data_IF_007248416310
#
_entry.id   IF_007248416310
#
_cell.length_a   1.000
_cell.length_b   1.000
_cell.length_c   1.000
_cell.angle_alpha   90.00
_cell.angle_beta   90.00
_cell.angle_gamma   90.00
#
_symmetry.space_group_name_H-M   'P 1'
#
loop_
_entity.id
_entity.type
_entity.pdbx_description
1 polymer ?
#
# COMPACT_ATOMS: atom_id res chain seq x y z
N UNK A 1 6.98 50.85 14.66
CA UNK A 1 7.12 50.66 15.53
C UNK A 1 7.11 49.13 15.70
N UNK A 2 8.96 48.92 15.40
CA UNK A 2 9.87 47.31 15.60
C UNK A 2 9.59 47.11 16.43
N UNK A 3 8.88 45.77 16.64
CA UNK A 3 8.56 45.00 17.86
C UNK A 3 10.33 43.97 17.90
N UNK A 4 11.40 44.27 19.02
CA UNK A 4 12.05 43.67 19.00
C UNK A 4 11.98 42.48 19.73
N UNK A 5 11.97 41.40 19.56
CA UNK A 5 11.92 39.84 19.64
C UNK A 5 13.12 39.68 20.69
N UNK A 6 12.78 39.52 22.07
CA UNK A 6 13.87 38.49 22.71
C UNK A 6 13.57 37.64 22.34
N UNK A 7 14.81 36.45 22.33
CA UNK A 7 14.94 34.95 22.09
C UNK A 7 14.84 34.78 24.25
N UNK A 8 13.62 34.30 24.33
CA UNK A 8 13.65 33.26 25.83
C UNK A 8 13.83 32.22 25.47
N UNK A 9 14.69 31.63 26.09
CA UNK A 9 15.81 30.37 25.82
C UNK A 9 15.10 28.78 25.88
N UNK A 10 13.39 29.04 25.55
CA UNK A 10 12.84 27.93 25.81
C UNK A 10 11.70 26.66 24.23
N UNK A 11 12.54 27.34 23.00
CA UNK A 11 11.62 27.10 22.01
C UNK A 11 12.35 26.88 20.50
N UNK A 12 13.32 25.97 21.26
CA UNK A 12 14.58 24.77 20.00
C UNK A 12 14.45 23.16 20.32
N UNK A 13 14.91 22.76 19.82
CA UNK A 13 14.84 21.33 19.30
C UNK A 13 15.33 20.93 20.64
N UNK A 14 16.24 20.13 21.67
CA UNK A 14 16.67 19.39 23.01
C UNK A 14 18.24 19.70 21.87
N UNK A 15 18.44 18.87 21.06
CA UNK A 15 19.87 19.12 20.43
C UNK A 15 20.66 20.38 19.68
N UNK A 16 19.47 21.18 19.50
CA UNK A 16 19.66 22.72 19.18
C UNK A 16 20.33 23.23 20.20
N UNK A 17 19.78 23.45 20.94
CA UNK A 17 19.62 23.89 22.35
C UNK A 17 21.50 24.00 22.75
N UNK A 18 21.94 22.28 23.12
CA UNK A 18 22.56 22.21 23.30
C UNK A 18 24.66 23.27 22.52
N UNK A 19 23.78 23.45 21.42
CA UNK A 19 25.06 23.54 20.49
C UNK A 19 24.88 25.42 20.72
N UNK A 20 23.56 26.07 20.85
CA UNK A 20 23.58 27.56 21.32
C UNK A 20 23.77 27.51 22.81
N UNK A 21 23.94 26.85 23.30
CA UNK A 21 24.67 26.73 25.14
C UNK A 21 26.08 26.48 24.87
N UNK A 22 26.28 26.00 24.03
CA UNK A 22 27.77 25.62 24.40
C UNK A 22 28.32 26.73 23.33
N UNK A 23 27.89 27.34 22.31
CA UNK A 23 28.34 28.03 21.67
C UNK A 23 28.40 30.04 22.58
N UNK A 24 27.45 29.83 23.39
CA UNK A 24 27.18 31.01 24.28
C UNK A 24 28.29 30.69 25.53
N UNK A 25 28.47 29.84 26.01
CA UNK A 25 29.63 29.55 26.85
C UNK A 25 30.82 30.24 26.07
N UNK A 26 31.51 29.98 24.91
CA UNK A 26 32.47 30.55 23.98
C UNK A 26 32.95 31.84 24.09
N UNK A 27 31.46 32.44 23.73
CA UNK A 27 31.19 33.97 23.76
C UNK A 27 31.57 34.63 25.57
N UNK A 28 30.89 33.38 26.40
CA UNK A 28 31.73 34.02 27.66
C UNK A 28 33.46 34.20 27.38
N UNK A 29 33.71 33.53 27.20
CA UNK A 29 35.46 33.95 26.65
C UNK A 29 36.04 35.34 26.62
N UNK A 30 35.31 36.50 26.37
CA UNK A 30 35.38 37.83 26.17
C UNK A 30 35.47 38.41 28.06
N UNK A 31 34.57 37.55 28.83
CA UNK A 31 34.91 38.43 29.78
C UNK A 31 35.97 37.70 30.60
N UNK A 32 37.24 37.16 30.14
CA UNK A 32 38.79 37.21 30.33
C UNK A 32 39.36 38.58 30.30
N UNK A 33 38.78 39.35 29.22
CA UNK A 33 39.44 40.56 28.90
C UNK A 33 39.36 41.33 29.94
N UNK A 34 38.62 41.41 31.11
CA UNK A 34 38.38 42.29 31.96
C UNK A 34 39.16 41.99 33.08
N UNK A 35 40.20 40.76 33.21
CA UNK A 35 40.80 40.35 33.84
C UNK A 35 42.01 40.97 34.34
N UNK A 36 42.18 42.17 35.24
CA UNK A 36 42.94 43.00 35.70
C UNK A 36 42.81 44.42 34.91
N UNK A 37 41.32 44.55 34.76
CA UNK A 37 41.19 45.76 33.94
C UNK A 37 40.07 46.62 35.36
N UNK A 38 40.57 47.75 35.26
CA UNK A 38 39.78 48.94 35.88
C UNK A 38 38.10 48.14 36.26
N UNK A 39 37.86 48.31 35.29
CA UNK A 39 36.25 47.89 35.09
C UNK A 39 36.27 46.37 35.15
N UNK A 40 35.02 45.83 36.13
CA UNK A 40 34.76 44.51 36.59
C UNK A 40 33.17 44.16 35.94
N UNK A 41 33.28 43.07 35.51
CA UNK A 41 31.97 42.61 35.36
C UNK A 41 31.10 41.68 36.65
N UNK A 42 30.17 42.09 36.73
CA UNK A 42 29.42 41.30 37.98
C UNK A 42 29.24 39.79 36.76
N UNK A 43 29.82 38.98 37.50
CA UNK A 43 29.74 37.66 36.92
C UNK A 43 28.37 36.37 37.25
N UNK A 44 27.57 37.09 36.43
CA UNK A 44 25.91 36.19 37.42
C UNK A 44 25.61 35.86 35.91
N UNK A 45 24.82 34.89 35.90
CA UNK A 45 23.76 34.45 34.81
C UNK A 45 22.77 35.86 34.33
N UNK A 46 21.88 35.83 35.08
CA UNK A 46 21.03 37.13 34.78
C UNK A 46 21.67 38.52 34.51
N UNK A 47 22.96 38.63 34.48
CA UNK A 47 23.82 40.01 34.72
C UNK A 47 23.92 39.93 33.26
N UNK A 48 23.80 38.95 32.48
CA UNK A 48 24.57 38.64 31.19
C UNK A 48 23.54 38.84 29.98
N UNK A 49 23.48 39.32 28.72
CA UNK A 49 22.75 39.22 27.78
C UNK A 49 23.26 39.27 26.71
N UNK A 50 23.07 38.58 25.04
CA UNK A 50 23.51 37.45 24.24
C UNK A 50 22.87 38.50 23.13
N UNK A 51 23.41 39.36 22.62
CA UNK A 51 22.70 39.96 21.58
C UNK A 51 23.09 40.11 19.74
N UNK A 52 22.70 38.37 19.40
CA UNK A 52 23.32 37.71 18.38
C UNK A 52 24.42 37.28 18.67
N UNK A 53 25.82 37.65 17.69
CA UNK A 53 27.26 37.27 18.23
C UNK A 53 27.94 38.43 19.19
N UNK A 54 27.06 39.29 19.89
CA UNK A 54 28.01 39.97 21.15
C UNK A 54 27.06 39.91 22.25
N UNK A 55 27.85 39.69 23.30
CA UNK A 55 27.93 39.85 25.06
C UNK A 55 27.84 41.12 25.72
N UNK A 56 26.51 41.36 26.08
CA UNK A 56 26.46 42.62 26.39
C UNK A 56 26.07 42.45 28.62
N UNK A 57 26.44 43.19 29.06
CA UNK A 57 26.74 42.99 30.53
C UNK A 57 26.23 44.40 31.10
N UNK A 58 25.11 43.76 32.25
CA UNK A 58 24.26 44.90 32.72
C UNK A 58 24.91 45.72 33.43
N UNK A 59 25.75 45.42 34.40
CA UNK A 59 26.13 46.04 35.59
C UNK A 59 27.61 45.37 36.10
N UNK A 60 28.76 46.79 35.68
CA UNK A 60 30.01 45.98 35.80
C UNK A 60 30.79 47.46 36.91
N UNK A 61 31.02 47.14 37.93
CA UNK A 61 32.21 47.55 38.56
C UNK A 61 33.02 48.75 38.12
N UNK A 62 33.68 49.15 39.01
CA UNK A 62 34.38 50.36 38.88
C UNK A 62 35.47 50.56 39.94
N UNK A 63 36.77 50.63 39.71
CA UNK A 63 37.92 50.51 40.79
C UNK A 63 37.19 51.72 41.93
N UNK A 64 37.08 51.18 42.91
CA UNK A 64 36.71 51.32 44.58
C UNK A 64 35.82 52.05 44.60
N UNK A 65 35.03 52.38 43.48
CA UNK A 65 33.69 53.16 43.28
C UNK A 65 32.67 52.65 43.33
N UNK A 66 32.15 51.69 42.83
CA UNK A 66 31.20 50.58 42.82
C UNK A 66 31.87 49.43 42.34
N UNK A 67 30.57 48.37 42.95
CA UNK A 67 30.73 47.38 43.39
C UNK A 67 30.38 46.30 42.28
N UNK A 68 31.05 45.48 41.59
CA UNK A 68 31.93 44.65 42.68
C UNK A 68 33.63 45.38 41.94
N UNK A 69 34.09 45.64 43.05
CA UNK A 69 35.23 45.94 42.93
C UNK A 69 36.16 44.80 42.29
N UNK A 70 37.85 44.89 42.27
CA UNK A 70 38.68 44.61 41.58
C UNK A 70 38.87 42.72 42.30
N UNK A 71 38.61 42.11 41.72
CA UNK A 71 38.77 40.52 42.67
C UNK A 71 39.93 39.74 41.92
N UNK A 72 40.27 39.04 43.23
CA UNK A 72 41.44 38.22 42.80
C UNK A 72 41.49 37.24 42.06
N UNK A 73 42.62 36.57 41.17
CA UNK A 73 42.06 35.67 40.33
C UNK A 73 41.67 34.74 40.47
N UNK A 74 41.82 34.55 41.59
CA UNK A 74 41.49 32.34 42.29
C UNK A 74 39.63 32.69 42.25
N UNK A 75 38.77 34.12 42.81
CA UNK A 75 37.72 34.29 42.57
C UNK A 75 37.11 34.63 41.59
N UNK A 76 37.58 34.69 40.54
CA UNK A 76 37.23 35.58 39.10
C UNK A 76 36.93 33.82 38.70
N UNK A 77 37.50 32.82 38.33
CA UNK A 77 38.25 31.67 37.82
C UNK A 77 36.97 30.70 38.81
N UNK A 78 36.55 30.59 40.27
CA UNK A 78 35.34 30.25 40.58
C UNK A 78 34.07 30.66 39.78
N UNK A 79 34.07 32.24 39.72
CA UNK A 79 32.64 32.79 39.54
C UNK A 79 32.68 32.65 38.04
N UNK A 80 33.86 32.40 37.21
CA UNK A 80 33.95 31.80 35.86
C UNK A 80 32.79 30.25 35.30
N UNK A 81 33.48 29.84 36.13
CA UNK A 81 33.32 28.22 36.12
C UNK A 81 31.94 28.05 36.05
N UNK A 82 31.58 28.46 37.50
CA UNK A 82 29.96 28.35 37.77
C UNK A 82 29.13 29.54 36.63
N UNK A 83 29.65 30.06 36.09
CA UNK A 83 28.77 30.95 35.11
C UNK A 83 28.61 30.00 33.82
N UNK A 84 29.75 29.26 33.32
CA UNK A 84 29.56 27.84 32.50
C UNK A 84 28.62 26.92 32.63
N UNK A 85 28.63 26.61 34.06
CA UNK A 85 27.98 25.84 34.50
C UNK A 85 26.65 25.96 34.65
N UNK A 86 26.30 27.34 35.14
CA UNK A 86 24.58 27.74 35.30
C UNK A 86 23.95 28.31 33.47
N UNK A 87 24.69 28.49 32.65
CA UNK A 87 24.95 28.43 31.28
C UNK A 87 24.28 26.90 30.56
N UNK A 88 25.06 25.98 31.13
CA UNK A 88 25.12 24.30 30.65
C UNK A 88 23.62 24.11 31.01
N UNK A 89 23.58 24.37 32.51
CA UNK A 89 22.46 23.57 33.27
C UNK A 89 21.57 24.97 33.87
N UNK A 90 20.49 25.32 33.04
CA UNK A 90 19.88 26.41 33.29
C UNK A 90 18.78 26.32 34.96
N UNK A 91 18.35 24.90 34.97
CA UNK A 91 18.26 23.88 36.34
C UNK A 91 18.88 24.24 37.52
N UNK A 92 20.08 24.43 38.04
CA UNK A 92 20.78 24.68 38.77
C UNK A 92 21.36 26.42 39.56
N UNK A 93 21.33 25.82 40.12
CA UNK A 93 21.04 27.49 41.16
C UNK A 93 22.61 27.35 41.22
N UNK A 94 23.12 29.19 40.97
CA UNK A 94 24.57 29.57 40.59
C UNK A 94 25.47 29.22 42.03
N UNK A 95 24.77 29.73 43.28
CA UNK A 95 25.03 29.88 44.32
C UNK A 95 25.82 28.72 44.92
N UNK A 96 24.94 28.05 44.41
CA UNK A 96 25.28 25.97 44.77
C UNK A 96 26.68 26.19 44.17
N UNK A 97 26.70 26.55 43.16
CA UNK A 97 27.39 26.02 41.81
C UNK A 97 28.82 26.55 42.77
N UNK A 98 28.66 28.20 43.21
CA UNK A 98 29.83 28.93 43.68
C UNK A 98 30.99 28.37 44.50
N UNK A 99 30.05 27.19 45.72
CA UNK A 99 30.51 26.47 47.19
C UNK A 99 31.15 25.20 46.36
N UNK A 100 30.75 24.78 44.75
CA UNK A 100 31.00 23.22 44.70
C UNK A 100 30.48 22.42 44.71
N UNK A 101 29.13 22.84 45.50
CA UNK A 101 28.51 21.57 46.11
C UNK A 101 27.60 20.53 44.98
N UNK A 102 27.81 21.43 43.94
CA UNK A 102 26.76 20.25 42.60
C UNK A 102 27.77 19.22 41.87
N UNK A 103 26.77 18.16 41.75
CA UNK A 103 26.91 17.05 41.41
C UNK A 103 26.51 16.50 40.05
N UNK A 104 27.62 16.99 39.18
CA UNK A 104 26.84 16.80 37.52
C UNK A 104 27.14 15.26 37.49
N UNK A 105 26.04 14.75 36.32
CA UNK A 105 25.97 13.66 36.03
C UNK A 105 26.50 13.08 34.49
N UNK A 106 27.27 14.39 33.87
CA UNK A 106 27.99 14.54 32.12
C UNK A 106 29.29 14.75 32.76
N UNK A 107 29.97 13.83 31.96
CA UNK A 107 31.51 13.94 31.99
C UNK A 107 32.27 15.37 31.52
N UNK A 108 31.43 15.75 30.70
CA UNK A 108 31.79 17.13 30.41
C UNK A 108 31.76 18.50 31.79
N UNK A 109 30.60 18.49 32.12
CA UNK A 109 30.45 19.35 33.33
C UNK A 109 31.14 18.92 34.93
N UNK A 110 31.48 17.62 34.81
CA UNK A 110 32.32 17.53 35.75
C UNK A 110 33.85 17.63 35.54
N UNK A 111 34.51 18.04 34.17
CA UNK A 111 35.81 18.81 33.43
C UNK A 111 35.63 20.36 34.19
N UNK A 112 34.38 20.76 33.94
CA UNK A 112 33.97 21.85 33.86
C UNK A 112 34.37 22.20 35.38
N UNK A 113 34.54 21.55 36.48
CA UNK A 113 34.21 21.72 37.67
C UNK A 113 35.31 21.61 37.90
N UNK A 114 36.22 20.38 37.70
CA UNK A 114 37.65 20.24 38.28
C UNK A 114 38.91 21.19 37.89
N UNK A 115 38.43 21.81 36.34
CA UNK A 115 39.51 22.97 35.90
C UNK A 115 39.74 23.60 37.14
N UNK A 116 40.85 24.18 36.95
CA UNK A 116 41.90 25.14 37.66
C UNK A 116 41.99 26.32 37.26
N UNK A 117 41.85 26.18 35.28
CA UNK A 117 42.76 27.51 35.01
C UNK A 117 41.64 27.58 34.23
N UNK A 118 41.74 29.09 33.39
CA UNK A 118 41.20 30.04 32.30
C UNK A 118 41.36 28.90 30.98
N UNK A 119 42.63 28.65 30.83
CA UNK A 119 42.80 28.19 29.75
C UNK A 119 42.39 26.60 29.06
N UNK A 120 42.43 26.02 30.68
CA UNK A 120 41.62 24.66 30.51
C UNK A 120 40.15 24.82 30.18
N UNK A 121 39.44 25.65 30.33
CA UNK A 121 38.37 26.15 30.68
C UNK A 121 37.77 26.32 29.13
N UNK A 122 38.77 27.24 28.34
CA UNK A 122 38.98 27.27 27.26
C UNK A 122 38.98 26.09 25.86
N UNK A 123 39.76 25.77 26.63
CA UNK A 123 40.18 23.97 25.01
C UNK A 123 39.26 23.43 25.56
N UNK A 124 38.29 23.12 27.04
CA UNK A 124 37.58 21.89 27.09
C UNK A 124 36.28 22.86 26.26
N UNK A 125 35.68 23.75 26.13
CA UNK A 125 34.64 24.26 25.38
C UNK A 125 34.78 24.22 24.21
N UNK A 126 36.51 24.56 23.32
CA UNK A 126 36.40 24.55 22.08
C UNK A 126 36.62 23.27 21.69
N UNK A 127 36.95 22.04 22.35
CA UNK A 127 37.41 20.80 22.00
C UNK A 127 35.46 20.44 21.39
N UNK A 128 34.46 20.52 22.74
CA UNK A 128 33.20 19.97 22.89
C UNK A 128 32.87 20.80 21.48
N UNK A 129 32.84 21.94 20.74
CA UNK A 129 32.68 22.42 19.53
C UNK A 129 32.96 22.17 18.17
N UNK A 130 34.01 21.48 18.43
CA UNK A 130 34.30 20.89 16.78
C UNK A 130 34.06 19.77 16.83
N UNK A 131 34.09 18.81 18.15
CA UNK A 131 33.11 17.45 18.18
C UNK A 131 32.02 17.41 17.41
N UNK A 132 31.49 18.46 17.54
CA UNK A 132 29.59 18.60 17.66
C UNK A 132 29.62 18.65 16.36
N UNK A 133 29.95 20.09 16.06
CA UNK A 133 30.32 20.20 14.34
C UNK A 133 30.91 19.34 13.79
N UNK A 134 31.94 18.40 14.22
CA UNK A 134 32.25 17.41 12.94
C UNK A 134 31.01 16.00 13.10
N UNK A 135 30.45 15.68 14.02
CA UNK A 135 29.05 14.66 14.21
C UNK A 135 27.89 15.16 13.75
N UNK A 136 27.83 16.53 13.61
CA UNK A 136 26.06 17.10 12.53
C UNK A 136 26.75 16.90 11.20
N UNK A 137 28.16 17.21 10.55
CA UNK A 137 28.55 17.06 9.43
C UNK A 137 28.43 15.24 8.71
N UNK A 138 28.91 14.77 9.54
CA UNK A 138 28.59 13.00 9.52
C UNK A 138 27.22 12.35 9.52
N UNK A 139 26.76 13.19 10.62
CA UNK A 139 25.59 12.43 10.51
C UNK A 139 23.64 12.63 9.88
N UNK A 140 23.96 14.56 9.10
CA UNK A 140 22.82 15.04 8.89
C UNK A 140 23.50 14.97 7.09
N UNK A 141 22.83 14.22 6.22
CA UNK A 141 23.00 14.56 5.02
C UNK A 141 21.86 15.11 4.77
N UNK A 142 22.06 16.51 4.29
CA UNK A 142 20.97 17.59 3.92
C UNK A 142 20.79 17.00 2.50
N UNK A 143 20.09 15.92 2.20
CA UNK A 143 18.87 15.70 1.09
C UNK A 143 18.09 17.08 0.52
N UNK A 144 18.33 17.18 -0.62
CA UNK A 144 17.59 18.12 -1.29
C UNK A 144 15.59 17.87 -0.91
N UNK A 145 14.97 18.45 -0.42
CA UNK A 145 13.89 18.44 -0.06
C UNK A 145 13.14 18.05 -1.06
N UNK A 146 13.06 18.30 -2.59
CA UNK A 146 12.15 18.23 -3.71
C UNK A 146 12.97 16.97 -4.23
N UNK A 147 14.33 15.99 -4.11
CA UNK A 147 14.12 15.13 -4.03
C UNK A 147 13.80 13.51 -2.84
N UNK A 148 13.46 13.96 -1.81
CA UNK A 148 13.18 13.56 -1.05
C UNK A 148 11.55 12.86 -1.29
N UNK A 149 10.94 14.47 -1.49
CA UNK A 149 9.41 13.97 -2.04
C UNK A 149 9.28 13.07 -3.11
N UNK A 150 10.02 12.67 -4.05
CA UNK A 150 9.99 12.58 -5.35
C UNK A 150 10.17 11.12 -5.37
N UNK A 151 11.41 10.22 -3.91
CA UNK A 151 11.31 9.41 -4.06
C UNK A 151 10.41 8.89 -2.78
N UNK A 152 9.84 9.73 -1.94
CA UNK A 152 8.59 9.66 -1.06
C UNK A 152 7.10 8.79 -2.14
N UNK A 153 6.78 9.63 -3.18
CA UNK A 153 5.66 9.33 -3.89
C UNK A 153 6.64 8.48 -4.83
N UNK A 154 7.41 8.13 -5.11
CA UNK A 154 7.43 7.07 -5.90
C UNK A 154 7.65 5.74 -5.40
N UNK A 155 8.17 5.83 -4.09
CA UNK A 155 8.00 4.42 -3.47
C UNK A 155 6.23 4.15 -3.66
N UNK A 156 5.82 5.17 -2.86
CA UNK A 156 3.89 4.57 -3.14
C UNK A 156 3.39 4.55 -3.82
N UNK A 157 3.77 5.09 -5.57
CA UNK A 157 3.51 4.48 -6.82
C UNK A 157 3.88 3.16 -6.66
N UNK A 158 5.17 3.02 -6.89
CA UNK A 158 5.71 1.85 -7.05
C UNK A 158 4.85 0.78 -6.36
N UNK A 159 5.08 0.82 -4.98
CA UNK A 159 3.80 0.00 -4.16
C UNK A 159 2.82 -0.12 -4.78
N UNK A 160 1.67 0.57 -4.79
CA UNK A 160 0.81 0.71 -5.64
C UNK A 160 0.68 -0.49 -7.18
N UNK A 161 1.68 -0.09 -7.68
CA UNK A 161 1.63 -0.61 -9.19
C UNK A 161 1.85 -1.95 -9.02
N UNK A 162 2.80 -2.16 -8.16
CA UNK A 162 3.35 -3.79 -8.25
C UNK A 162 1.75 -4.80 -7.00
N UNK A 163 1.16 -4.19 -6.36
CA UNK A 163 -0.23 -4.60 -5.91
C UNK A 163 -1.25 -4.97 -7.03
N UNK A 164 -1.09 -3.77 -8.07
CA UNK A 164 -2.32 -3.73 -9.23
C UNK A 164 -1.53 -4.91 -10.32
N UNK A 165 -0.56 -4.81 -10.48
CA UNK A 165 0.49 -6.19 -10.98
C UNK A 165 -0.15 -7.20 -10.67
N UNK A 166 0.08 -7.85 -9.06
CA UNK A 166 0.01 -8.90 -8.50
C UNK A 166 -1.64 -9.46 -8.84
N UNK A 167 -2.83 -8.66 -8.64
CA UNK A 167 -3.73 -9.09 -9.11
C UNK A 167 -4.30 -9.09 -10.41
N UNK A 168 -3.38 -8.72 -11.24
CA UNK A 168 -4.02 -9.34 -12.62
C UNK A 168 -3.03 -10.46 -12.65
N UNK A 169 -2.06 -10.76 -12.44
CA UNK A 169 -1.19 -12.12 -12.67
C UNK A 169 -2.23 -13.31 -11.84
N UNK A 170 -2.76 -12.78 -10.29
CA UNK A 170 -3.69 -13.26 -9.67
C UNK A 170 -4.57 -14.29 -10.65
N UNK A 171 -5.33 -13.69 -11.07
CA UNK A 171 -6.39 -13.38 -12.03
C UNK A 171 -6.09 -14.45 -12.99
N UNK A 172 -5.19 -14.07 -13.72
CA UNK A 172 -4.69 -14.89 -14.92
C UNK A 172 -4.45 -16.25 -14.32
N UNK A 173 -3.61 -16.23 -13.65
CA UNK A 173 -3.44 -18.04 -12.94
C UNK A 173 -4.37 -19.11 -12.26
N UNK A 174 -5.37 -18.25 -11.54
CA UNK A 174 -6.29 -18.68 -10.85
C UNK A 174 -7.45 -18.90 -11.67
N UNK A 175 -8.05 -18.23 -12.68
CA UNK A 175 -9.10 -18.49 -13.39
C UNK A 175 -8.75 -19.07 -14.76
N UNK A 176 -7.62 -18.05 -15.83
CA UNK A 176 -7.62 -18.75 -17.17
C UNK A 176 -6.58 -19.52 -17.40
N UNK A 177 -5.57 -19.99 -16.89
CA UNK A 177 -4.66 -20.95 -17.33
C UNK A 177 -5.59 -22.49 -16.72
N UNK A 178 -6.68 -22.69 -15.87
CA UNK A 178 -7.14 -24.04 -15.73
C UNK A 178 -7.93 -24.10 -16.69
N UNK A 179 -8.65 -22.96 -17.00
CA UNK A 179 -9.86 -22.69 -18.56
C UNK A 179 -9.44 -23.20 -19.49
N UNK A 180 -7.90 -22.96 -20.12
CA UNK A 180 -7.27 -22.89 -21.56
C UNK A 180 -6.88 -24.40 -21.46
N UNK A 181 -6.34 -25.25 -19.93
CA UNK A 181 -6.04 -26.14 -19.88
C UNK A 181 -7.12 -27.15 -20.09
N UNK A 182 -8.14 -27.23 -19.46
CA UNK A 182 -9.56 -28.13 -19.45
C UNK A 182 -9.95 -27.88 -21.04
N UNK A 183 -10.26 -26.86 -21.58
CA UNK A 183 -10.47 -26.34 -23.41
C UNK A 183 -9.32 -27.19 -24.01
N UNK A 184 -7.81 -27.51 -23.82
CA UNK A 184 -7.02 -28.81 -24.42
C UNK A 184 -7.49 -30.11 -24.11
N UNK A 185 -7.89 -30.60 -22.83
CA UNK A 185 -8.42 -32.00 -22.23
C UNK A 185 -9.53 -31.89 -23.38
N UNK A 186 -10.44 -31.23 -23.27
CA UNK A 186 -12.01 -31.61 -24.01
C UNK A 186 -11.33 -31.43 -25.78
N UNK A 187 -10.65 -30.77 -25.99
CA UNK A 187 -10.07 -31.27 -27.53
C UNK A 187 -9.11 -32.63 -27.77
N UNK A 188 -8.88 -32.73 -26.18
CA UNK A 188 -8.05 -34.37 -26.82
C UNK A 188 -9.05 -35.17 -26.43
N UNK A 189 -9.84 -35.47 -25.57
CA UNK A 189 -10.95 -36.28 -25.70
C UNK A 189 -11.51 -36.23 -26.83
N UNK A 190 -12.08 -35.11 -28.12
CA UNK A 190 -12.63 -35.18 -29.03
C UNK A 190 -11.96 -36.13 -30.24
N UNK A 191 -10.30 -35.51 -29.81
CA UNK A 191 -9.86 -36.71 -31.04
C UNK A 191 -10.10 -38.59 -30.69
N UNK A 192 -9.97 -38.53 -28.96
CA UNK A 192 -10.06 -39.58 -28.81
C UNK A 192 -11.59 -40.37 -29.17
N UNK A 193 -12.33 -39.55 -29.47
CA UNK A 193 -14.07 -40.00 -29.77
C UNK A 193 -14.56 -40.06 -28.79
N UNK A 194 -14.05 -39.74 -27.47
CA UNK A 194 -14.99 -39.93 -26.16
C UNK A 194 -15.91 -38.60 -25.91
N UNK A 195 -16.71 -38.42 -26.75
CA UNK A 195 -17.62 -37.27 -27.07
C UNK A 195 -18.84 -37.14 -25.38
N UNK A 196 -19.03 -37.79 -25.17
CA UNK A 196 -19.46 -37.54 -23.88
C UNK A 196 -18.36 -36.98 -22.43
N UNK A 197 -17.56 -37.72 -22.52
CA UNK A 197 -16.01 -36.88 -21.44
C UNK A 197 -15.73 -35.46 -21.89
N UNK A 198 -15.82 -34.68 -23.36
CA UNK A 198 -15.87 -33.80 -23.67
C UNK A 198 -17.23 -32.78 -22.49
N UNK A 199 -18.31 -33.35 -22.67
CA UNK A 199 -19.40 -32.53 -22.33
C UNK A 199 -19.44 -32.45 -21.07
N UNK A 200 -18.77 -33.57 -20.15
CA UNK A 200 -19.07 -33.78 -18.64
C UNK A 200 -17.34 -32.40 -18.32
N UNK A 201 -16.66 -32.59 -19.23
CA UNK A 201 -15.51 -31.34 -18.86
C UNK A 201 -15.74 -30.04 -18.82
N UNK A 202 -16.62 -29.66 -20.16
CA UNK A 202 -17.13 -28.52 -20.42
C UNK A 202 -18.35 -27.64 -19.78
N UNK A 203 -18.65 -29.08 -18.79
CA UNK A 203 -20.01 -28.43 -18.25
C UNK A 203 -20.47 -27.24 -17.89
N UNK A 204 -19.78 -26.66 -16.84
CA UNK A 204 -19.57 -25.98 -15.94
C UNK A 204 -19.19 -24.84 -16.75
N UNK A 205 -18.48 -24.44 -17.34
CA UNK A 205 -17.79 -23.55 -18.01
C UNK A 205 -18.71 -22.16 -18.95
N UNK A 206 -18.60 -20.71 -19.39
CA UNK A 206 -19.66 -20.31 -19.91
C UNK A 206 -19.11 -20.37 -21.32
N UNK A 207 -20.12 -20.44 -21.82
CA UNK A 207 -20.49 -20.20 -23.22
C UNK A 207 -19.43 -18.88 -23.76
N UNK A 208 -19.72 -17.97 -23.32
CA UNK A 208 -18.98 -16.75 -23.59
C UNK A 208 -17.38 -16.96 -23.37
N UNK A 209 -17.09 -17.67 -22.53
CA UNK A 209 -15.37 -17.81 -22.58
C UNK A 209 -14.95 -19.32 -23.64
N UNK A 210 -16.39 -19.41 -24.38
CA UNK A 210 -15.30 -20.79 -25.02
C UNK A 210 -15.08 -20.12 -26.43
N UNK A 211 -13.63 -19.92 -26.40
CA UNK A 211 -13.30 -20.42 -28.04
C UNK A 211 -14.46 -20.91 -28.72
N UNK A 212 -14.61 -19.72 -29.98
CA UNK A 212 -15.06 -20.81 -31.54
C UNK A 212 -14.68 -22.16 -31.51
N UNK A 213 -13.40 -22.60 -31.80
CA UNK A 213 -13.06 -23.77 -31.92
C UNK A 213 -13.54 -25.16 -30.79
N UNK A 214 -13.54 -24.32 -29.62
CA UNK A 214 -14.07 -25.41 -28.14
C UNK A 214 -15.74 -25.45 -28.11
N UNK A 215 -16.45 -23.96 -28.85
CA UNK A 215 -17.86 -24.64 -29.05
C UNK A 215 -18.51 -25.46 -30.26
N UNK A 216 -17.48 -25.60 -31.17
CA UNK A 216 -17.44 -26.76 -32.43
C UNK A 216 -17.36 -27.71 -31.92
N UNK A 217 -16.48 -28.08 -30.67
CA UNK A 217 -15.81 -29.38 -30.29
C UNK A 217 -17.56 -30.11 -29.55
N UNK A 218 -17.55 -28.88 -28.85
CA UNK A 218 -18.91 -29.07 -27.73
C UNK A 218 -20.21 -29.59 -29.06
N UNK A 219 -20.96 -28.71 -29.59
CA UNK A 219 -21.31 -28.90 -30.38
C UNK A 219 -21.37 -30.27 -31.30
N UNK A 220 -20.50 -30.53 -31.92
CA UNK A 220 -20.57 -31.87 -32.36
C UNK A 220 -20.36 -32.91 -31.50
N UNK A 221 -19.63 -33.19 -30.40
CA UNK A 221 -19.90 -33.90 -29.51
C UNK A 221 -21.18 -33.98 -28.90
N UNK A 222 -21.80 -32.76 -28.86
CA UNK A 222 -23.74 -33.19 -28.09
C UNK A 222 -24.26 -34.30 -29.39
N UNK A 223 -24.24 -33.44 -30.52
CA UNK A 223 -24.53 -34.40 -31.45
C UNK A 223 -24.39 -35.54 -31.67
N UNK A 224 -23.24 -36.14 -31.40
CA UNK A 224 -22.89 -37.67 -31.10
C UNK A 224 -23.16 -38.28 -30.40
N UNK A 225 -23.47 -37.72 -28.88
CA UNK A 225 -24.12 -38.33 -27.84
C UNK A 225 -25.74 -38.36 -27.90
N UNK A 226 -26.48 -37.11 -28.74
CA UNK A 226 -27.62 -36.74 -28.53
C UNK A 226 -28.17 -38.57 -29.22
N UNK A 227 -29.63 -38.53 -28.58
CA UNK A 227 -30.21 -39.82 -29.07
C UNK A 227 -31.27 -39.78 -29.97
N UNK A 228 -30.54 -39.62 -31.39
CA UNK A 228 -30.83 -39.62 -32.59
C UNK A 228 -30.28 -40.67 -33.83
N UNK A 229 -31.55 -40.95 -34.72
CA UNK A 229 -31.09 -41.75 -35.66
C UNK A 229 -29.44 -41.63 -36.55
N UNK A 230 -28.35 -42.86 -36.20
CA UNK A 230 -27.43 -42.10 -37.29
C UNK A 230 -27.06 -41.50 -38.64
N UNK A 231 -28.71 -41.60 -39.17
CA UNK A 231 -28.57 -40.44 -40.55
C UNK A 231 -29.18 -39.23 -40.25
N UNK A 232 -29.74 -38.58 -39.00
CA UNK A 232 -30.18 -37.65 -38.94
C UNK A 232 -28.88 -36.84 -38.23
N UNK A 233 -28.10 -37.79 -37.48
CA UNK A 233 -26.81 -37.22 -36.82
C UNK A 233 -25.92 -36.73 -38.13
N UNK A 234 -25.52 -37.42 -39.04
CA UNK A 234 -24.62 -37.24 -40.45
C UNK A 234 -25.18 -36.25 -41.13
N UNK A 235 -26.67 -35.81 -40.95
CA UNK A 235 -26.94 -34.69 -41.96
C UNK A 235 -27.02 -32.95 -40.89
N UNK A 236 -27.03 -33.28 -39.85
CA UNK A 236 -26.23 -32.27 -38.74
C UNK A 236 -25.09 -31.70 -38.66
N UNK A 237 -24.49 -32.98 -38.78
CA UNK A 237 -22.64 -32.98 -38.61
C UNK A 237 -22.65 -32.28 -40.01
N UNK A 238 -22.93 -32.29 -41.30
CA UNK A 238 -22.59 -32.07 -42.14
C UNK A 238 -22.86 -30.33 -41.91
N UNK A 239 -24.16 -30.24 -41.65
CA UNK A 239 -24.45 -28.61 -41.74
C UNK A 239 -23.84 -27.73 -40.83
N UNK A 240 -23.35 -28.39 -39.68
CA UNK A 240 -21.95 -28.00 -38.61
C UNK A 240 -21.25 -27.62 -39.58
N UNK A 241 -20.10 -28.73 -40.32
CA UNK A 241 -18.99 -28.84 -40.93
C UNK A 241 -19.26 -27.55 -42.28
N UNK A 242 -20.45 -27.11 -43.05
CA UNK A 242 -20.42 -26.93 -44.25
C UNK A 242 -20.75 -25.21 -44.23
N UNK A 243 -21.40 -25.16 -43.72
CA UNK A 243 -22.33 -23.57 -43.03
C UNK A 243 -22.88 -23.81 -41.40
N UNK A 244 -22.61 -23.98 -40.40
CA UNK A 244 -22.76 -23.88 -39.19
C UNK A 244 -23.31 -22.01 -39.08
N UNK A 245 -24.65 -21.99 -39.17
CA UNK A 245 -25.31 -20.84 -38.75
C UNK A 245 -25.12 -20.61 -37.14
N UNK A 246 -24.78 -19.28 -36.35
CA UNK A 246 -24.17 -19.06 -35.37
C UNK A 246 -25.16 -19.50 -34.40
N UNK A 247 -26.67 -20.13 -34.89
CA UNK A 247 -28.28 -20.12 -33.84
C UNK A 247 -28.28 -21.41 -33.94
N UNK A 248 -27.40 -21.97 -35.03
CA UNK A 248 -27.69 -23.75 -34.92
C UNK A 248 -25.88 -24.29 -34.74
N UNK A 249 -24.72 -24.08 -34.08
CA UNK A 249 -23.96 -24.02 -33.63
C UNK A 249 -24.50 -24.17 -31.83
N UNK A 250 -24.59 -22.56 -31.74
CA UNK A 250 -24.75 -22.44 -30.37
C UNK A 250 -26.34 -23.47 -29.70
N UNK A 251 -26.86 -23.84 -30.25
CA UNK A 251 -28.00 -24.55 -29.94
C UNK A 251 -27.96 -25.77 -29.76
N UNK A 252 -27.00 -26.55 -30.38
CA UNK A 252 -26.16 -27.78 -29.95
C UNK A 252 -25.07 -27.52 -28.54
N UNK A 253 -24.64 -26.50 -28.72
CA UNK A 253 -23.84 -26.05 -27.22
C UNK A 253 -24.70 -25.75 -26.00
N UNK A 254 -26.20 -25.48 -26.46
CA UNK A 254 -26.64 -25.23 -25.21
C UNK A 254 -27.52 -26.80 -24.52
N UNK A 255 -27.68 -27.21 -25.83
CA UNK A 255 -27.96 -28.95 -25.87
C UNK A 255 -26.90 -29.57 -24.98
N UNK A 256 -25.48 -29.31 -25.28
CA UNK A 256 -24.57 -30.55 -25.15
C UNK A 256 -24.37 -29.81 -23.03
N UNK A 257 -24.56 -28.82 -23.08
CA UNK A 257 -24.50 -28.38 -21.79
C UNK A 257 -25.88 -28.14 -20.77
N UNK A 258 -26.57 -28.90 -21.22
CA UNK A 258 -27.93 -28.92 -20.91
C UNK A 258 -28.65 -28.18 -20.27
N UNK A 259 -28.27 -26.79 -20.82
CA UNK A 259 -29.56 -25.44 -20.83
C UNK A 259 -30.61 -25.91 -21.86
N UNK A 260 -31.52 -26.71 -21.38
CA UNK A 260 -32.23 -26.55 -22.58
C UNK A 260 -33.21 -25.58 -22.98
N UNK A 261 -33.90 -24.43 -21.63
CA UNK A 261 -34.55 -23.40 -21.50
C UNK A 261 -33.89 -22.44 -22.83
N UNK A 262 -32.30 -22.48 -22.70
CA UNK A 262 -31.94 -21.63 -23.63
C UNK A 262 -32.08 -21.98 -25.50
N UNK A 263 -31.95 -23.23 -25.40
CA UNK A 263 -31.78 -24.17 -26.55
C UNK A 263 -33.32 -23.71 -27.37
N UNK A 264 -34.36 -23.97 -26.29
CA UNK A 264 -35.85 -23.92 -27.02
C UNK A 264 -36.13 -22.47 -27.66
N UNK A 265 -35.17 -21.34 -26.98
CA UNK A 265 -35.66 -20.05 -27.23
C UNK A 265 -34.86 -19.59 -28.40
N UNK A 266 -33.49 -20.62 -28.71
CA UNK A 266 -33.02 -20.34 -29.92
C UNK A 266 -33.96 -21.02 -31.29
N UNK A 267 -34.34 -22.26 -30.91
CA UNK A 267 -34.99 -23.15 -31.94
C UNK A 267 -36.33 -22.43 -32.24
N UNK A 268 -37.06 -21.91 -31.25
CA UNK A 268 -38.17 -21.38 -31.35
C UNK A 268 -37.77 -19.91 -32.19
N UNK A 269 -37.16 -19.07 -32.12
CA UNK A 269 -36.15 -17.57 -32.86
C UNK A 269 -35.88 -18.42 -34.17
N UNK A 270 -35.75 -19.89 -34.59
CA UNK A 270 -35.53 -20.09 -35.73
C UNK A 270 -36.66 -20.88 -36.62
N UNK A 271 -37.47 -21.12 -35.93
CA UNK A 271 -39.40 -21.72 -36.58
C UNK A 271 -38.73 -23.15 -36.74
N UNK A 272 -37.37 -23.66 -36.07
CA UNK A 272 -36.83 -25.17 -36.76
C UNK A 272 -37.88 -26.05 -35.76
N UNK A 273 -39.06 -26.61 -36.27
CA UNK A 273 -40.11 -27.30 -35.95
C UNK A 273 -39.31 -28.56 -35.02
N UNK A 274 -39.00 -29.26 -36.32
CA UNK A 274 -37.62 -30.75 -35.16
C UNK A 274 -37.06 -30.26 -34.12
N UNK A 275 -36.33 -29.19 -34.19
CA UNK A 275 -35.69 -29.00 -33.29
C UNK A 275 -36.26 -28.41 -31.45
N UNK A 276 -37.42 -27.81 -32.17
CA UNK A 276 -38.47 -27.47 -30.61
C UNK A 276 -39.02 -28.68 -30.46
N UNK A 277 -38.79 -29.62 -30.81
CA UNK A 277 -39.54 -31.05 -30.91
C UNK A 277 -38.90 -31.87 -30.06
N UNK A 278 -37.51 -31.83 -30.26
CA UNK A 278 -36.22 -32.25 -29.48
C UNK A 278 -36.20 -31.78 -28.29
N UNK A 279 -36.00 -30.25 -28.30
CA UNK A 279 -35.45 -29.88 -26.97
C UNK A 279 -36.85 -29.78 -25.88
N UNK A 280 -38.29 -29.82 -26.38
CA UNK A 280 -39.42 -30.27 -25.04
C UNK A 280 -39.28 -32.03 -25.31
N UNK A 281 -38.98 -32.78 -25.92
CA UNK A 281 -38.96 -34.44 -25.30
C UNK A 281 -37.48 -34.32 -24.26
N UNK A 282 -36.74 -33.20 -24.71
CA UNK A 282 -35.58 -33.33 -23.49
C UNK A 282 -35.41 -33.32 -22.06
N UNK A 283 -36.28 -32.12 -22.46
CA UNK A 283 -37.05 -31.39 -21.07
C UNK A 283 -38.03 -32.08 -20.20
N UNK A 284 -39.35 -32.77 -21.21
CA UNK A 284 -39.69 -33.44 -20.46
C UNK A 284 -39.16 -34.96 -19.61
N UNK A 285 -37.71 -35.30 -20.16
CA UNK A 285 -37.03 -36.73 -19.69
C UNK A 285 -37.01 -35.71 -18.70
N UNK A 286 -36.09 -34.84 -18.81
CA UNK A 286 -35.31 -34.13 -17.37
C UNK A 286 -36.20 -34.05 -16.19
N UNK A 287 -37.29 -33.69 -16.69
CA UNK A 287 -38.62 -33.20 -15.48
C UNK A 287 -39.27 -34.93 -14.77
N UNK A 288 -38.60 -35.55 -15.81
CA UNK A 288 -39.23 -37.14 -15.24
C UNK A 288 -37.99 -37.31 -14.01
N UNK A 289 -36.47 -37.52 -14.20
CA UNK A 289 -35.60 -37.75 -13.06
C UNK A 289 -35.21 -36.50 -11.91
N UNK A 290 -35.75 -35.41 -12.14
CA UNK A 290 -35.50 -34.39 -11.13
C UNK A 290 -36.49 -34.88 -9.59
N UNK A 291 -36.17 -35.22 -8.78
CA UNK A 291 -36.85 -35.01 -7.69
C UNK A 291 -37.16 -33.91 -6.64
N UNK A 292 -36.50 -32.88 -6.95
CA UNK A 292 -36.49 -31.77 -6.64
C UNK A 292 -37.76 -30.23 -6.39
N UNK A 293 -38.49 -30.49 -7.10
CA UNK A 293 -39.94 -30.09 -7.41
C UNK A 293 -41.20 -29.96 -6.41
N UNK A 294 -41.66 -28.76 -6.28
CA UNK A 294 -42.83 -28.89 -5.72
C UNK A 294 -44.11 -29.88 -6.81
N UNK A 295 -44.47 -31.03 -6.17
CA UNK A 295 -45.01 -31.59 -7.29
C UNK A 295 -46.33 -31.06 -8.15
N UNK A 296 -46.97 -30.00 -7.45
CA UNK A 296 -47.87 -29.54 -8.50
C UNK A 296 -47.53 -28.49 -9.64
N UNK A 297 -46.23 -27.62 -9.30
CA UNK A 297 -45.83 -26.83 -10.75
C UNK A 297 -45.14 -28.17 -11.49
N UNK A 298 -44.42 -28.74 -10.67
CA UNK A 298 -43.77 -30.07 -11.87
C UNK A 298 -44.69 -30.87 -12.56
N UNK A 299 -45.97 -31.10 -11.97
CA UNK A 299 -47.14 -31.86 -13.02
C UNK A 299 -47.74 -30.86 -14.35
N UNK A 300 -48.20 -29.95 -13.71
CA UNK A 300 -48.51 -28.26 -14.41
C UNK A 300 -47.18 -28.48 -15.58
N UNK A 301 -45.83 -27.90 -14.97
CA UNK A 301 -44.78 -28.51 -16.26
C UNK A 301 -44.65 -29.39 -17.44
N UNK A 302 -45.45 -30.82 -16.69
CA UNK A 302 -45.61 -31.39 -17.46
C UNK A 302 -45.64 -31.69 -18.84
N UNK A 303 -47.34 -31.40 -18.19
CA UNK A 303 -48.47 -31.44 -19.27
C UNK A 303 -48.21 -30.24 -20.39
N UNK A 304 -47.72 -29.28 -19.89
CA UNK A 304 -47.47 -28.06 -21.01
C UNK A 304 -46.00 -28.96 -21.94
N UNK A 305 -45.24 -29.40 -21.48
CA UNK A 305 -44.01 -30.22 -22.36
C UNK A 305 -44.81 -31.27 -22.99
N UNK A 306 -45.71 -32.11 -22.40
CA UNK A 306 -46.70 -32.86 -22.91
C UNK A 306 -47.24 -32.29 -24.23
N UNK A 307 -47.93 -31.41 -23.73
CA UNK A 307 -49.09 -30.97 -25.27
C UNK A 307 -48.08 -30.17 -26.12
N UNK A 308 -47.03 -29.84 -25.51
CA UNK A 308 -45.87 -28.95 -26.84
C UNK A 308 -45.66 -29.87 -27.74
N UNK A 309 -45.44 -31.34 -27.31
CA UNK A 309 -45.09 -32.69 -27.67
C UNK A 309 -45.95 -32.74 -28.77
N UNK A 310 -47.11 -33.29 -28.40
CA UNK A 310 -48.06 -33.74 -29.22
C UNK A 310 -48.29 -32.81 -30.19
N UNK A 311 -48.45 -31.05 -29.96
CA UNK A 311 -48.89 -30.76 -31.09
C UNK A 311 -47.55 -30.03 -31.91
N UNK A 312 -45.97 -30.15 -31.16
CA UNK A 312 -45.52 -29.77 -32.67
C UNK A 312 -44.93 -31.16 -33.52
N UNK A 313 -44.81 -32.46 -33.09
CA UNK A 313 -45.06 -34.37 -33.26
C UNK A 313 -45.85 -34.21 -34.44
N UNK A 314 -47.49 -33.55 -33.95
CA UNK A 314 -48.40 -33.58 -35.20
C UNK A 314 -48.25 -32.21 -36.44
N UNK A 315 -47.53 -32.00 -36.09
CA UNK A 315 -46.56 -30.61 -37.77
C UNK A 315 -45.17 -30.58 -38.11
N UNK A 316 -44.62 -32.16 -37.26
CA UNK A 316 -43.26 -32.58 -37.87
C UNK A 316 -44.09 -33.96 -39.18
N UNK A 317 -44.74 -34.84 -38.61
CA UNK A 317 -45.09 -35.49 -38.68
C UNK A 317 -46.13 -35.40 -40.34
N UNK A 318 -46.77 -34.10 -40.19
CA UNK A 318 -47.60 -33.66 -41.15
C UNK A 318 -46.74 -32.98 -42.31
N UNK A 319 -45.65 -33.03 -42.32
CA UNK A 319 -44.44 -32.71 -42.97
C UNK A 319 -44.05 -33.97 -43.75
N UNK A 320 -44.69 -35.48 -43.68
CA UNK A 320 -43.93 -36.60 -44.51
C UNK A 320 -45.84 -36.95 -45.61
N UNK A 321 -46.75 -36.45 -44.84
CA UNK A 321 -48.19 -35.72 -45.09
C UNK A 321 -48.54 -35.11 -45.94
N UNK A 322 -48.36 -34.30 -46.72
CA UNK A 322 -48.68 -33.22 -48.10
C UNK A 322 -47.75 -32.71 -48.79
N UNK A 323 -47.92 -33.68 -50.06
CA UNK A 323 -47.15 -32.85 -51.29
C UNK A 323 -46.58 -32.62 -51.58
#
# INVERSE_FOLDING_TARGET
MTKKRYAVFSTNRKEDRSLSTIGDCQKMGDLVDFLGSPVQPYLHPDNLFIFGEELRIAHRGFIQAVVPYVAEQSLFIKQYRALLLAILHPETDYRGLMEGISVFRDVFSKKIQEAGTINELHQLIGTRIVQQKNKRQTENFFVKKRKYRLYKWGMVIFIFLTSCFMGIVGDYQLKRIPTLERFSQAKALFIDEDYPGVLMMLREDKIADLSESTRYVLAVSSVHVATLADKQKRGILELLSKKASDDLLLYWVYIGKGALEKALEIAKKSEDKPAILYVYTKLYDESQTKQQMESKKKQELRAEYKEAIEYYSDLVEGKFITD
#
